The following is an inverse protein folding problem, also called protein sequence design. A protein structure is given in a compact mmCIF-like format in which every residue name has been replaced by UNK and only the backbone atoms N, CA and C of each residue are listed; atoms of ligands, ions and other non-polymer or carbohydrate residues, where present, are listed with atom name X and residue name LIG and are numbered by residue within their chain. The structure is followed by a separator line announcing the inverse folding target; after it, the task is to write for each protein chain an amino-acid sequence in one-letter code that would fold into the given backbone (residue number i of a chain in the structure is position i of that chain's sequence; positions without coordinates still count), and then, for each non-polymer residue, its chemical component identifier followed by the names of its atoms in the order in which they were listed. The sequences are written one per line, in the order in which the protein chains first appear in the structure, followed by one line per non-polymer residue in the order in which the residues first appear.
data_IF_187384173781
#
_entry.id   IF_187384173781
#
_cell.length_a   1.000
_cell.length_b   1.000
_cell.length_c   1.000
_cell.angle_alpha   90.00
_cell.angle_beta   90.00
_cell.angle_gamma   90.00
#
_symmetry.space_group_name_H-M   'P 1'
#
loop_
_entity.id
_entity.type
_entity.pdbx_description
1 polymer ?
#
# COMPACT_ATOMS: atom_id res chain seq x y z
N UNK A 1 30.10 -35.42 -23.89
CA UNK A 1 28.83 -35.17 -24.47
C UNK A 1 27.93 -34.79 -22.83
N UNK A 2 27.90 -33.75 -22.57
CA UNK A 2 27.55 -31.89 -22.83
C UNK A 2 26.50 -32.19 -23.65
N UNK A 3 25.40 -31.84 -23.41
CA UNK A 3 24.33 -31.10 -23.98
C UNK A 3 23.17 -32.05 -23.50
N UNK A 4 22.08 -31.28 -22.69
CA UNK A 4 21.65 -30.07 -22.52
C UNK A 4 20.61 -29.73 -21.12
N UNK A 5 21.77 -28.86 -20.90
CA UNK A 5 21.07 -27.81 -20.51
C UNK A 5 19.96 -27.04 -21.36
N UNK A 6 18.82 -27.11 -21.47
CA UNK A 6 17.78 -25.51 -21.80
C UNK A 6 16.61 -26.35 -21.79
N UNK A 7 15.41 -26.40 -20.87
CA UNK A 7 14.04 -26.29 -20.92
C UNK A 7 13.33 -26.12 -19.76
N UNK A 8 12.51 -25.24 -19.66
CA UNK A 8 11.57 -23.86 -20.13
C UNK A 8 11.37 -22.57 -19.77
N UNK A 9 12.18 -21.83 -19.80
CA UNK A 9 11.80 -20.43 -19.18
C UNK A 9 9.83 -20.00 -19.09
N UNK A 10 9.34 -20.94 -19.47
CA UNK A 10 8.02 -20.73 -19.78
C UNK A 10 7.23 -21.04 -19.16
N UNK A 11 7.73 -21.95 -17.40
CA UNK A 11 6.97 -21.74 -15.99
C UNK A 11 6.98 -20.13 -15.72
N UNK A 12 7.41 -19.18 -15.70
CA UNK A 12 7.32 -17.76 -14.93
C UNK A 12 6.09 -17.27 -15.41
N UNK A 13 5.12 -17.68 -15.32
CA UNK A 13 3.55 -17.22 -15.51
C UNK A 13 3.17 -17.56 -14.05
N UNK A 14 3.21 -16.90 -13.15
CA UNK A 14 2.86 -16.40 -11.78
C UNK A 14 3.67 -14.99 -11.72
N UNK A 15 3.58 -14.19 -12.90
CA UNK A 15 4.35 -12.91 -12.87
C UNK A 15 3.54 -11.91 -11.36
N UNK A 16 3.29 -11.83 -10.50
CA UNK A 16 3.14 -11.19 -9.54
C UNK A 16 1.72 -10.28 -9.48
N UNK A 17 0.81 -10.74 -8.73
CA UNK A 17 -0.38 -10.01 -8.17
C UNK A 17 -0.20 -9.12 -7.41
N UNK A 18 0.33 -8.42 -8.06
CA UNK A 18 0.59 -6.84 -7.30
C UNK A 18 -0.54 -5.58 -7.76
N UNK A 19 -1.61 -5.46 -6.61
CA UNK A 19 -2.64 -4.60 -7.12
C UNK A 19 -2.31 -3.32 -7.02
N UNK A 20 -2.21 -2.41 -6.98
CA UNK A 20 -2.16 -0.98 -6.38
C UNK A 20 -3.16 -0.81 -5.38
N UNK A 21 -3.34 -0.41 -3.98
CA UNK A 21 -4.16 -0.40 -3.21
C UNK A 21 -4.26 1.20 -2.32
N UNK A 22 -3.01 2.10 -2.00
CA UNK A 22 -3.22 3.32 -2.02
C UNK A 22 -1.74 4.10 -2.54
N UNK A 23 -2.55 5.45 -2.72
CA UNK A 23 -1.29 6.48 -3.09
C UNK A 23 -1.15 7.65 -2.45
N UNK A 24 -0.05 7.94 -2.32
CA UNK A 24 0.16 8.98 -1.70
C UNK A 24 1.10 10.65 -2.12
N UNK A 25 0.38 11.52 -1.81
CA UNK A 25 1.35 13.00 -2.26
C UNK A 25 1.46 13.64 -1.25
N UNK A 26 2.45 14.45 -0.90
CA UNK A 26 2.81 14.88 0.23
C UNK A 26 2.93 16.75 -0.38
N UNK A 27 2.49 17.47 0.59
CA UNK A 27 2.99 18.96 0.82
C UNK A 27 3.75 19.45 2.07
N UNK A 28 5.15 19.99 2.02
CA UNK A 28 5.55 20.38 3.27
C UNK A 28 4.95 21.43 3.56
N UNK A 29 4.89 21.53 4.86
CA UNK A 29 3.70 22.88 6.21
C UNK A 29 4.82 23.34 6.78
N UNK A 30 5.88 22.73 7.28
CA UNK A 30 6.56 22.95 8.27
C UNK A 30 8.02 21.86 8.14
N UNK A 31 9.30 22.26 9.18
CA UNK A 31 10.03 21.25 9.19
C UNK A 31 9.82 20.03 9.74
N UNK A 32 9.58 18.92 9.09
CA UNK A 32 9.11 17.44 9.59
C UNK A 32 7.53 17.73 9.58
N UNK A 33 6.98 18.43 8.98
CA UNK A 33 5.36 18.31 9.18
C UNK A 33 4.96 18.50 7.67
N UNK A 34 4.48 17.81 7.57
CA UNK A 34 3.59 17.46 5.55
C UNK A 34 2.09 17.36 5.67
N UNK A 35 1.23 18.17 4.96
CA UNK A 35 -0.10 17.74 4.71
C UNK A 35 -0.16 16.15 3.95
N UNK A 36 -0.51 15.26 3.97
CA UNK A 36 -0.78 14.05 2.80
C UNK A 36 -1.93 13.89 2.36
N UNK A 37 -2.08 13.19 1.07
CA UNK A 37 -3.07 13.26 0.28
C UNK A 37 -2.94 12.22 0.11
N UNK A 38 -4.20 11.15 0.85
CA UNK A 38 -3.74 9.41 0.54
C UNK A 38 -5.20 9.17 -0.40
N UNK A 39 -5.01 8.77 -0.99
CA UNK A 39 -6.34 7.84 -1.80
C UNK A 39 -6.30 6.32 -1.65
N UNK A 40 -7.28 6.01 -1.56
CA UNK A 40 -7.63 4.48 -1.16
C UNK A 40 -8.58 3.59 -1.93
N UNK A 41 -8.88 2.52 -2.03
CA UNK A 41 -9.92 1.65 -2.61
C UNK A 41 -9.85 2.03 -4.36
N UNK A 42 -11.00 2.45 -4.72
CA UNK A 42 -11.60 3.42 -5.91
C UNK A 42 -10.55 4.58 -6.35
N UNK A 43 -9.61 4.74 -5.46
CA UNK A 43 -8.96 6.34 -5.94
C UNK A 43 -9.68 7.39 -6.61
N UNK A 44 -11.03 7.67 -5.95
CA UNK A 44 -11.77 8.90 -6.74
C UNK A 44 -12.02 9.57 -5.23
N UNK A 45 -11.40 9.08 -4.06
CA UNK A 45 -11.47 10.06 -2.88
C UNK A 45 -10.44 10.18 -1.94
N UNK A 46 -10.00 11.82 -2.13
CA UNK A 46 -8.87 11.95 -1.82
C UNK A 46 -9.29 11.89 -0.29
N UNK A 47 -8.36 11.62 0.70
CA UNK A 47 -8.53 11.76 2.01
C UNK A 47 -6.70 12.85 2.68
N UNK A 48 -7.21 13.91 3.55
CA UNK A 48 -6.09 14.67 4.17
C UNK A 48 -6.03 14.15 5.41
N UNK A 49 -4.23 14.41 5.50
CA UNK A 49 -3.72 13.95 6.88
C UNK A 49 -2.77 14.95 6.99
N UNK A 50 -2.53 14.93 8.47
CA UNK A 50 -0.88 15.38 8.79
C UNK A 50 -0.26 14.29 9.66
N UNK A 51 0.92 14.72 8.82
CA UNK A 51 2.04 13.45 9.27
C UNK A 51 3.59 14.76 9.76
N UNK A 52 3.58 13.98 10.65
CA UNK A 52 5.33 14.47 11.63
C UNK A 52 6.44 13.21 11.28
N UNK A 53 7.80 14.17 11.02
CA UNK A 53 8.76 13.05 11.08
C UNK A 53 9.40 13.10 9.15
N UNK A 54 10.70 12.40 8.91
CA UNK A 54 11.24 12.25 8.24
C UNK A 54 11.11 11.29 7.21
N UNK A 55 10.03 10.05 7.47
CA UNK A 55 9.66 9.16 6.57
C UNK A 55 8.10 8.84 6.89
N UNK A 56 7.13 8.28 5.81
CA UNK A 56 5.47 7.89 6.08
C UNK A 56 5.80 6.00 6.20
N UNK A 57 4.89 5.74 6.73
CA UNK A 57 4.43 4.49 6.85
C UNK A 57 2.99 3.95 6.77
N UNK A 58 2.78 3.40 5.95
CA UNK A 58 1.38 2.56 6.00
C UNK A 58 1.42 1.24 6.63
N UNK A 59 0.29 0.83 7.17
CA UNK A 59 0.04 -0.42 7.74
C UNK A 59 -0.80 -1.39 7.52
N UNK A 60 -1.19 -2.45 7.03
CA UNK A 60 -2.13 -3.28 6.82
C UNK A 60 -1.86 -4.49 7.59
N UNK A 61 -2.80 -5.19 7.70
CA UNK A 61 -3.22 -6.49 8.27
C UNK A 61 -3.62 -7.65 6.82
N UNK A 62 -2.94 -8.43 6.48
CA UNK A 62 -3.23 -9.84 5.68
C UNK A 62 -4.15 -11.17 6.03
N UNK A 63 -4.69 -11.96 5.47
CA UNK A 63 -5.47 -12.81 5.65
C UNK A 63 -4.79 -13.56 4.61
N UNK A 64 -4.52 -14.75 4.29
CA UNK A 64 -3.93 -15.81 3.57
C UNK A 64 -4.71 -17.14 3.81
N UNK A 65 -5.64 -17.74 2.45
CA UNK A 65 -6.18 -19.19 2.92
C UNK A 65 -5.22 -19.51 2.54
N UNK A 66 -5.52 -21.51 2.81
CA UNK A 66 -5.16 -22.52 2.54
C UNK A 66 -4.80 -22.78 1.04
N UNK A 67 -4.07 -23.30 0.97
CA UNK A 67 -3.65 -23.62 -0.68
C UNK A 67 -4.75 -24.27 -1.78
N UNK A 68 -5.51 -24.73 -0.84
CA UNK A 68 -6.94 -25.96 -1.29
C UNK A 68 -8.00 -24.70 -1.30
N UNK A 69 -8.05 -23.76 -0.51
CA UNK A 69 -9.04 -22.94 -1.03
C UNK A 69 -8.52 -21.26 -1.95
N UNK A 70 -7.76 -21.17 -1.92
CA UNK A 70 -7.07 -20.12 -3.11
C UNK A 70 -7.86 -20.89 -4.45
N UNK A 71 -7.30 -22.29 -4.88
CA UNK A 71 -7.84 -23.02 -6.09
C UNK A 71 -9.43 -22.86 -6.33
N UNK A 72 -10.47 -22.40 -5.16
CA UNK A 72 -11.66 -21.83 -5.27
C UNK A 72 -11.92 -20.67 -5.62
N UNK A 73 -10.54 -19.55 -5.86
CA UNK A 73 -10.86 -18.18 -6.03
C UNK A 73 -10.58 -17.18 -5.36
N UNK A 74 -10.38 -18.02 -3.90
CA UNK A 74 -10.41 -16.98 -3.07
C UNK A 74 -8.93 -16.19 -3.01
N UNK A 75 -8.93 -15.19 -3.50
CA UNK A 75 -7.42 -14.24 -3.09
C UNK A 75 -7.35 -13.66 -1.85
N UNK A 76 -6.00 -13.43 -1.46
CA UNK A 76 -5.32 -13.03 -0.02
C UNK A 76 -6.34 -11.33 -0.18
N UNK A 77 -7.10 -11.70 1.66
CA UNK A 77 -7.80 -10.18 1.71
C UNK A 77 -6.44 -9.73 2.20
N UNK A 78 -6.77 -8.24 2.14
CA UNK A 78 -6.13 -6.96 2.95
C UNK A 78 -7.36 -5.99 3.65
N UNK A 79 -6.58 -5.88 5.03
CA UNK A 79 -7.06 -4.33 5.72
C UNK A 79 -6.08 -3.64 5.59
N UNK A 80 -5.97 -1.71 4.99
CA UNK A 80 -5.53 -1.21 5.59
C UNK A 80 -5.51 -0.92 7.02
N UNK A 81 -4.97 -0.26 7.77
CA UNK A 81 -4.68 -0.09 9.29
C UNK A 81 -4.87 1.25 9.92
N UNK A 82 -3.56 1.61 9.26
CA UNK A 82 -3.03 2.71 9.68
C UNK A 82 -1.52 3.33 8.99
N UNK A 83 -2.04 4.67 8.88
CA UNK A 83 -0.88 5.99 8.27
C UNK A 83 0.24 6.19 9.26
N UNK A 84 0.82 6.64 9.74
CA UNK A 84 1.91 7.21 10.14
C UNK A 84 3.16 7.76 9.98
N UNK A 85 3.50 9.25 10.44
CA UNK A 85 5.19 9.42 10.42
C UNK A 85 5.67 8.52 10.81
N UNK A 86 7.07 8.66 10.71
CA UNK A 86 8.44 8.39 11.44
C UNK A 86 9.48 9.02 11.00
N UNK A 87 10.67 8.99 12.36
CA UNK A 87 11.90 9.89 12.27
C UNK A 87 13.05 8.73 12.15
N UNK A 88 13.77 9.08 11.32
CA UNK A 88 14.82 8.39 11.06
C UNK A 88 15.92 8.00 12.00
N UNK A 89 15.71 9.51 12.84
CA UNK A 89 16.93 8.93 13.96
C UNK A 89 15.95 8.44 15.33
N UNK A 90 16.47 7.57 15.97
CA UNK A 90 15.97 7.03 17.31
C UNK A 90 15.34 7.97 18.32
N UNK A 91 16.51 9.01 18.49
CA UNK A 91 15.97 9.61 19.75
C UNK A 91 15.07 11.21 19.52
N UNK A 92 14.73 11.29 17.55
CA UNK A 92 13.96 12.05 17.38
C UNK A 92 12.63 11.66 17.56
N UNK A 93 12.41 9.80 17.06
CA UNK A 93 11.38 9.20 17.18
C UNK A 93 10.58 8.95 18.65
N UNK A 94 11.53 8.93 19.60
CA UNK A 94 11.53 8.93 20.95
C UNK A 94 10.52 10.45 21.58
N UNK A 95 11.27 11.65 20.87
CA UNK A 95 10.92 12.34 21.74
C UNK A 95 9.97 13.54 20.87
N UNK A 96 10.18 13.60 19.76
CA UNK A 96 8.94 14.43 18.55
C UNK A 96 8.22 14.19 18.68
N UNK A 97 6.79 14.87 18.32
CA UNK A 97 5.53 14.98 18.09
C UNK A 97 5.84 13.53 16.98
N UNK A 98 4.63 12.70 17.22
CA UNK A 98 4.08 11.87 16.65
C UNK A 98 2.33 11.86 16.28
N UNK A 99 2.28 11.94 15.30
CA UNK A 99 0.63 11.39 14.66
C UNK A 99 0.45 10.08 13.74
N UNK A 100 -0.58 9.34 14.39
CA UNK A 100 -1.13 7.97 13.69
C UNK A 100 -2.61 8.30 13.18
N UNK A 101 -3.00 7.96 11.82
CA UNK A 101 -4.43 8.17 11.69
C UNK A 101 -5.20 6.77 11.37
N UNK A 102 -5.75 6.60 11.73
CA UNK A 102 -6.65 4.85 11.44
C UNK A 102 -7.22 4.68 10.22
N UNK A 103 -7.18 4.75 9.21
CA UNK A 103 -6.95 4.51 7.84
C UNK A 103 -8.06 3.18 7.42
N UNK A 104 -8.16 2.83 8.24
CA UNK A 104 -9.27 1.51 8.06
C UNK A 104 -10.54 1.68 8.27
N UNK A 105 -11.09 0.76 6.86
CA UNK A 105 -12.90 0.59 7.44
C UNK A 105 -12.77 0.02 8.72
N UNK A 106 -13.70 0.53 9.44
CA UNK A 106 -13.83 -0.31 10.83
C UNK A 106 -15.38 -1.05 10.28
N UNK A 107 -15.12 -2.54 10.17
CA UNK A 107 -16.01 -3.20 9.72
C UNK A 107 -16.90 -3.61 11.06
N UNK A 108 -17.78 -3.49 10.81
CA UNK A 108 -19.37 -3.66 12.19
C UNK A 108 -18.74 -5.18 12.78
N UNK A 109 -18.52 -5.84 11.93
CA UNK A 109 -18.61 -7.31 12.20
C UNK A 109 -16.50 -7.47 11.98
N UNK A 110 -15.39 -8.04 13.01
CA UNK A 110 -14.59 -8.46 12.41
C UNK A 110 -14.45 -10.01 12.23
N UNK A 111 -14.63 -10.42 10.87
CA UNK A 111 -14.40 -11.69 10.87
C UNK A 111 -13.33 -12.18 11.32
N UNK A 112 -12.22 -11.74 11.48
CA UNK A 112 -10.90 -12.18 12.49
C UNK A 112 -11.48 -12.62 13.51
N UNK A 113 -12.30 -11.86 14.49
CA UNK A 113 -12.53 -12.49 15.63
C UNK A 113 -13.64 -14.16 16.16
N UNK A 114 -14.45 -13.75 14.86
CA UNK A 114 -15.42 -14.93 14.32
C UNK A 114 -14.56 -16.37 13.54
N UNK A 115 -13.43 -15.81 13.26
CA UNK A 115 -12.31 -17.22 13.11
C UNK A 115 -11.87 -17.62 13.88
N UNK A 116 -11.41 -16.92 15.06
CA UNK A 116 -10.41 -17.29 15.92
C UNK A 116 -11.25 -17.68 17.31
N UNK A 117 -12.49 -17.87 17.24
CA UNK A 117 -13.29 -18.13 18.12
C UNK A 117 -13.52 -19.64 18.45
N UNK A 118 -13.91 -19.87 17.43
CA UNK A 118 -15.20 -21.27 17.45
C UNK A 118 -14.21 -22.24 16.47
N UNK A 119 -13.55 -22.50 15.47
CA UNK A 119 -12.76 -23.38 14.69
C UNK A 119 -11.81 -23.79 14.49
N UNK A 120 -10.49 -24.06 15.17
CA UNK A 120 -9.47 -24.38 14.81
C UNK A 120 -8.64 -25.50 13.75
N UNK A 121 -9.34 -26.29 13.10
CA UNK A 121 -9.14 -28.05 12.88
C UNK A 121 -9.40 -27.35 11.31
N UNK A 122 -10.76 -26.70 10.83
CA UNK A 122 -11.25 -26.71 9.52
C UNK A 122 -11.15 -25.65 9.24
N UNK A 123 -10.43 -25.10 9.24
CA UNK A 123 -10.90 -23.19 9.48
C UNK A 123 -9.70 -23.18 8.04
N UNK A 124 -10.62 -22.47 6.29
CA UNK A 124 -9.57 -22.27 5.56
C UNK A 124 -8.57 -21.17 5.74
N UNK A 125 -8.14 -20.69 6.21
CA UNK A 125 -7.59 -19.26 6.84
C UNK A 125 -6.15 -20.94 7.28
N UNK A 126 -5.13 -20.25 6.20
CA UNK A 126 -3.72 -20.91 6.75
C UNK A 126 -3.20 -19.64 7.79
N UNK A 127 -3.19 -18.38 7.81
CA UNK A 127 -2.78 -17.37 8.74
C UNK A 127 -2.92 -15.63 8.15
N UNK A 128 -2.23 -15.35 9.43
CA UNK A 128 -2.91 -13.71 9.56
C UNK A 128 -1.59 -13.04 10.24
N UNK A 129 -1.39 -12.32 9.32
CA UNK A 129 0.03 -11.61 9.48
C UNK A 129 -0.16 -9.87 9.06
N UNK A 130 0.62 -9.66 10.26
CA UNK A 130 0.64 -7.78 9.72
C UNK A 130 1.97 -7.59 8.81
N UNK A 131 1.68 -6.17 7.88
CA UNK A 131 2.50 -5.73 6.92
C UNK A 131 2.50 -4.41 6.85
N UNK A 132 3.79 -3.91 6.54
CA UNK A 132 4.13 -2.24 6.77
C UNK A 132 5.31 -1.97 5.58
N UNK A 133 4.84 -1.05 5.35
CA UNK A 133 5.59 -0.01 3.92
C UNK A 133 6.37 1.15 5.06
N UNK A 134 6.97 1.73 4.39
CA UNK A 134 7.64 2.92 4.99
C UNK A 134 8.54 3.32 3.89
N UNK A 135 8.71 4.70 3.85
CA UNK A 135 9.76 5.29 2.84
C UNK A 135 9.82 7.04 3.27
N UNK A 136 11.11 7.88 2.93
CA UNK A 136 11.71 8.50 3.20
C UNK A 136 10.21 9.77 2.48
N UNK A 137 9.99 11.03 2.82
CA UNK A 137 8.92 11.84 2.71
C UNK A 137 9.82 12.58 1.42
N UNK A 138 9.49 12.95 0.05
CA UNK A 138 9.76 13.71 -0.80
C UNK A 138 9.00 14.07 -1.54
N UNK A 139 8.50 15.65 -1.53
CA UNK A 139 7.34 16.15 -2.14
C UNK A 139 7.47 16.51 -3.75
N UNK A 140 8.63 15.65 -4.55
CA UNK A 140 8.58 15.77 -5.88
C UNK A 140 8.19 14.44 -6.31
N UNK A 141 7.80 13.44 -5.53
CA UNK A 141 7.43 12.11 -5.74
C UNK A 141 5.76 11.67 -5.35
N UNK A 142 5.10 10.74 -5.89
CA UNK A 142 4.08 10.12 -5.56
C UNK A 142 4.38 8.79 -5.44
N UNK A 143 3.82 8.31 -4.09
CA UNK A 143 4.22 6.72 -3.83
C UNK A 143 2.98 5.95 -3.76
N UNK A 144 3.06 4.86 -4.85
CA UNK A 144 2.26 4.08 -5.06
C UNK A 144 2.53 2.64 -4.14
N UNK A 145 1.67 2.35 -3.04
CA UNK A 145 1.37 0.92 -2.36
C UNK A 145 0.79 0.15 -2.85
N UNK A 146 1.28 -1.00 -3.06
CA UNK A 146 0.89 -2.42 -3.69
C UNK A 146 0.51 -3.53 -2.56
N UNK A 147 -0.42 -3.90 -2.59
CA UNK A 147 -0.29 -5.11 -1.96
C UNK A 147 0.03 -6.53 -3.04
N UNK A 148 1.04 -7.41 -2.53
CA UNK A 148 1.72 -8.63 -2.95
C UNK A 148 1.38 -9.68 -2.29
N UNK A 149 1.93 -10.60 -2.63
CA UNK A 149 1.20 -12.43 -1.66
C UNK A 149 2.03 -12.53 -0.61
N UNK A 150 3.20 -11.56 -0.24
CA UNK A 150 4.04 -11.39 0.94
C UNK A 150 4.07 -10.40 2.00
N UNK A 151 3.15 -9.70 1.41
CA UNK A 151 2.69 -8.39 1.89
C UNK A 151 3.14 -6.69 1.05
N UNK A 152 2.87 -5.61 1.87
CA UNK A 152 3.28 -4.33 0.44
C UNK A 152 4.27 -4.35 0.47
N UNK A 153 4.36 -3.17 -0.94
CA UNK A 153 5.48 -2.91 -1.49
C UNK A 153 4.95 -1.96 -1.91
N UNK A 154 6.25 -0.64 -2.14
CA UNK A 154 5.82 0.96 -2.71
C UNK A 154 6.63 1.00 -3.89
N UNK A 155 6.73 1.67 -4.62
CA UNK A 155 7.05 2.84 -5.86
C UNK A 155 6.85 4.20 -6.01
N UNK A 156 7.83 4.57 -6.15
CA UNK A 156 7.94 5.96 -6.01
C UNK A 156 7.26 6.47 -7.86
N UNK A 157 7.63 7.37 -7.59
CA UNK A 157 7.10 8.08 -9.68
C UNK A 157 7.33 9.49 -9.35
N UNK A 158 8.03 10.46 -10.27
CA UNK A 158 8.36 12.03 -9.80
C UNK A 158 6.87 12.28 -10.25
N UNK A 159 6.60 13.44 -9.41
CA UNK A 159 5.66 14.38 -10.01
C UNK A 159 5.75 15.00 -11.56
N UNK A 160 5.37 15.01 -12.66
CA UNK A 160 5.89 16.20 -13.76
C UNK A 160 5.09 17.28 -13.05
N UNK A 161 6.61 18.24 -12.99
CA UNK A 161 6.26 19.51 -12.86
C UNK A 161 5.18 19.96 -13.72
N UNK A 162 4.15 21.07 -13.72
CA UNK A 162 3.85 22.22 -15.15
C UNK A 162 5.09 22.73 -15.12
N UNK A 163 4.57 22.29 -16.80
CA UNK A 163 6.48 23.04 -17.50
C UNK A 163 5.66 23.69 -18.96
N UNK A 164 6.30 24.85 -19.48
CA UNK A 164 6.11 25.28 -20.73
C UNK A 164 6.85 24.43 -21.95
N UNK A 165 5.96 24.01 -22.74
CA UNK A 165 6.24 23.23 -23.89
C UNK A 165 6.16 24.17 -25.21
N UNK A 166 6.89 24.87 -25.84
CA UNK A 166 6.68 25.83 -27.35
C UNK A 166 5.90 27.20 -26.72
N UNK A 167 5.83 27.35 -25.53
CA UNK A 167 5.38 28.29 -24.89
C UNK A 167 3.75 28.42 -24.48
N UNK A 168 3.13 27.45 -24.76
CA UNK A 168 2.20 26.33 -24.32
C UNK A 168 2.36 26.01 -22.67
N UNK A 169 1.65 25.88 -21.54
CA UNK A 169 1.90 25.71 -20.34
C UNK A 169 1.19 24.05 -20.63
N UNK A 170 2.06 23.46 -19.85
CA UNK A 170 1.52 21.70 -20.27
C UNK A 170 1.35 21.75 -18.66
N UNK A 171 0.44 20.66 -18.36
CA UNK A 171 0.22 20.22 -16.96
C UNK A 171 -0.61 19.03 -16.88
N UNK A 172 -0.14 18.07 -16.49
CA UNK A 172 0.07 16.53 -16.26
C UNK A 172 -1.07 16.30 -15.46
N UNK A 173 -2.29 15.84 -16.06
CA UNK A 173 -3.69 15.71 -14.87
C UNK A 173 -3.75 13.81 -15.00
N UNK A 174 -3.55 13.54 -14.37
CA UNK A 174 -3.50 12.00 -13.90
C UNK A 174 -4.96 11.66 -13.38
N UNK A 175 -5.65 10.81 -14.06
CA UNK A 175 -7.15 10.03 -13.75
C UNK A 175 -6.61 9.29 -12.95
N UNK A 176 -6.56 9.64 -11.72
CA UNK A 176 -6.88 8.54 -10.49
C UNK A 176 -8.09 7.54 -10.54
N UNK A 177 -9.02 8.21 -11.05
CA UNK A 177 -10.19 7.06 -10.40
C UNK A 177 -10.52 6.64 -11.35
N UNK A 178 -10.56 5.10 -11.03
CA UNK A 178 -11.27 3.82 -12.05
C UNK A 178 -12.64 3.95 -11.93
N UNK A 179 -13.13 4.72 -12.61
CA UNK A 179 -14.35 4.69 -13.24
C UNK A 179 -15.01 3.26 -13.32
N UNK A 180 -15.64 2.26 -12.40
CA UNK A 180 -16.53 1.30 -12.62
C UNK A 180 -16.83 0.94 -14.25
N UNK A 181 -16.53 -0.22 -15.01
CA UNK A 181 -16.72 -0.62 -15.97
C UNK A 181 -17.81 -1.14 -15.54
N UNK A 182 -19.16 -0.62 -16.24
CA UNK A 182 -20.71 -1.42 -16.31
C UNK A 182 -20.52 -2.77 -17.20
#
# INVERSE_FOLDING_TARGET
MAGLIVSNLYTYHRLTDEAPIARLQFEPMAPRQYAVELLTGDFCKPQRFTLYGDQWRIDARFLKWKPLANLLGLDAMYRLERLSGRYRDTAAENREPHQAWDIGLKPRVDLLDYVNRDWKYWSPVDTYFGSSVYEDIDPAYRYTVYRGQSGLLVRKEPLAPAHYENGELVIHIDRDCRRAAE
#
